data_IF_025803358397
#
_entry.id   IF_025803358397
#
_cell.length_a   1.000
_cell.length_b   1.000
_cell.length_c   1.000
_cell.angle_alpha   90.00
_cell.angle_beta   90.00
_cell.angle_gamma   90.00
#
_symmetry.space_group_name_H-M   'P 1'
#
loop_
_entity.id
_entity.type
_entity.pdbx_description
1 polymer ?
#
# COMPACT_ATOMS: atom_id res chain seq x y z
N UNK A 1 -1.45 29.50 12.24
CA UNK A 1 -1.05 28.53 13.44
C UNK A 1 -0.88 27.20 12.58
N UNK A 2 -0.11 26.16 12.91
CA UNK A 2 -0.08 25.08 12.20
C UNK A 2 -0.18 23.98 12.79
N UNK A 3 -1.14 22.92 11.91
CA UNK A 3 -1.29 22.06 12.39
C UNK A 3 -0.71 20.76 13.19
N UNK A 4 -0.21 20.55 14.19
CA UNK A 4 0.92 19.41 14.74
C UNK A 4 0.48 18.30 14.65
N UNK A 5 -0.51 18.24 14.30
CA UNK A 5 -1.36 16.64 13.37
C UNK A 5 -0.30 16.59 12.09
N UNK A 6 -0.34 17.70 11.46
CA UNK A 6 0.23 17.35 10.05
C UNK A 6 1.86 16.88 10.23
N UNK A 7 2.54 17.16 11.09
CA UNK A 7 3.88 16.31 11.73
C UNK A 7 4.02 15.06 11.82
N UNK A 8 3.13 14.60 12.25
CA UNK A 8 2.96 12.97 12.69
C UNK A 8 3.07 12.09 11.76
N UNK A 9 2.14 12.84 10.22
CA UNK A 9 2.69 11.86 8.94
C UNK A 9 4.29 12.50 8.46
N UNK A 10 4.96 13.20 9.15
CA UNK A 10 6.48 13.43 9.02
C UNK A 10 7.10 12.12 9.59
N UNK A 11 6.96 11.80 10.34
CA UNK A 11 7.52 10.53 11.21
C UNK A 11 6.78 9.15 11.10
N UNK A 12 7.57 8.88 10.13
CA UNK A 12 7.61 7.08 9.50
C UNK A 12 5.94 7.08 9.18
N UNK A 13 6.04 5.17 9.29
CA UNK A 13 4.30 5.22 9.24
C UNK A 13 3.88 4.56 9.92
N UNK A 14 2.52 5.12 9.48
CA UNK A 14 1.46 5.20 10.92
C UNK A 14 1.49 3.99 11.85
N UNK A 15 1.22 3.15 12.77
CA UNK A 15 1.76 2.54 14.02
C UNK A 15 0.58 1.82 13.39
N UNK A 16 -0.31 1.54 12.71
CA UNK A 16 -1.25 0.67 12.04
C UNK A 16 -0.96 -0.44 10.59
N UNK A 17 -0.23 -0.07 10.35
CA UNK A 17 0.49 -0.76 9.18
C UNK A 17 0.38 -1.99 9.08
N UNK A 18 0.74 -2.82 10.23
CA UNK A 18 0.43 -4.51 10.07
C UNK A 18 -1.18 -4.53 10.46
N UNK A 19 -1.75 -4.00 10.98
CA UNK A 19 -3.08 -3.97 11.15
C UNK A 19 -3.77 -3.71 9.55
N UNK A 20 -3.49 -2.93 8.67
CA UNK A 20 -3.71 -2.42 7.18
C UNK A 20 -3.25 -4.02 6.50
N UNK A 21 -2.37 -4.47 6.98
CA UNK A 21 -1.75 -5.67 6.06
C UNK A 21 -2.70 -6.93 6.44
N UNK A 22 -3.07 -7.02 7.73
CA UNK A 22 -3.78 -7.80 8.04
C UNK A 22 -5.46 -7.90 7.48
N UNK A 23 -6.02 -6.68 7.05
CA UNK A 23 -7.17 -5.99 6.82
C UNK A 23 -7.04 -6.58 4.98
N UNK A 24 -6.53 -5.90 4.72
CA UNK A 24 -6.12 -6.20 3.17
C UNK A 24 -5.83 -7.52 2.23
N UNK A 25 -5.11 -8.33 3.62
CA UNK A 25 -4.72 -9.84 3.30
C UNK A 25 -5.39 -10.81 2.49
N UNK A 26 -5.13 -10.66 0.83
CA UNK A 26 -5.82 -11.19 0.13
C UNK A 26 -7.12 -10.79 -0.39
N UNK A 27 -6.77 -9.25 -0.33
CA UNK A 27 -7.60 -8.32 -1.32
C UNK A 27 -6.81 -7.43 -2.00
N UNK A 28 -7.16 -7.71 -3.15
CA UNK A 28 -5.76 -6.83 -4.84
C UNK A 28 -7.47 -6.08 -4.99
N UNK A 29 -6.98 -4.47 -4.53
CA UNK A 29 -7.53 -3.41 -5.54
C UNK A 29 -7.02 -3.20 -6.74
N UNK A 30 -7.35 -4.10 -8.00
CA UNK A 30 -6.85 -3.99 -9.53
C UNK A 30 -6.86 -2.47 -9.69
N UNK A 31 -8.45 -1.41 -9.15
CA UNK A 31 -7.91 -0.04 -9.52
C UNK A 31 -8.97 -0.14 -10.82
N UNK A 32 -9.76 -1.42 -11.09
CA UNK A 32 -10.88 -1.37 -11.79
C UNK A 32 -12.29 -0.39 -11.90
N UNK A 33 -12.33 0.04 -10.21
CA UNK A 33 -13.51 0.89 -9.72
C UNK A 33 -12.82 2.30 -9.52
N UNK A 34 -11.65 2.56 -10.25
CA UNK A 34 -10.61 3.86 -10.02
C UNK A 34 -11.46 4.76 -11.36
N UNK A 35 -11.52 5.86 -10.52
CA UNK A 35 -12.38 7.03 -11.20
C UNK A 35 -10.92 7.93 -11.97
N UNK A 36 -10.92 8.22 -12.79
CA UNK A 36 -10.13 9.17 -13.36
C UNK A 36 -10.75 10.26 -14.11
N UNK A 37 -10.37 11.34 -13.45
CA UNK A 37 -11.25 12.79 -14.12
C UNK A 37 -10.63 12.95 -15.35
N UNK A 38 -11.37 13.38 -16.29
CA UNK A 38 -11.28 13.30 -17.90
C UNK A 38 -11.06 12.35 -18.61
N UNK A 39 -11.00 10.74 -18.16
CA UNK A 39 -11.50 10.20 -19.15
C UNK A 39 -12.85 9.89 -19.73
N UNK A 40 -13.21 10.59 -20.74
CA UNK A 40 -14.31 10.35 -21.72
C UNK A 40 -14.63 8.99 -22.29
N UNK A 41 -14.51 8.03 -21.48
CA UNK A 41 -15.28 7.02 -22.16
C UNK A 41 -16.57 6.46 -20.77
N UNK A 42 -17.71 6.38 -21.93
CA UNK A 42 -19.04 5.70 -21.02
C UNK A 42 -18.81 4.41 -20.47
N UNK A 43 -19.29 4.64 -18.92
CA UNK A 43 -19.61 3.69 -18.27
C UNK A 43 -21.18 3.13 -19.16
N UNK A 44 -21.13 1.86 -19.60
CA UNK A 44 -21.78 1.14 -19.90
C UNK A 44 -23.00 0.78 -18.89
N UNK A 45 -23.52 1.71 -18.76
CA UNK A 45 -24.89 1.23 -17.55
C UNK A 45 -26.25 1.21 -18.70
N UNK A 46 -25.73 -0.15 -18.60
CA UNK A 46 -27.41 -1.27 -18.65
C UNK A 46 -28.28 -0.55 -17.89
N UNK A 47 -29.29 0.42 -18.17
CA UNK A 47 -30.24 0.48 -17.40
C UNK A 47 -30.94 -0.69 -17.39
N UNK A 48 -31.23 -1.32 -15.98
CA UNK A 48 -32.24 -2.13 -15.93
C UNK A 48 -33.47 -1.80 -16.07
N UNK A 49 -34.50 -2.14 -16.77
CA UNK A 49 -35.90 -1.23 -17.14
C UNK A 49 -36.66 -1.57 -15.65
N UNK A 50 -36.66 -0.50 -15.30
CA UNK A 50 -38.56 -0.61 -14.30
C UNK A 50 -39.13 0.58 -13.89
N UNK A 51 -39.74 1.06 -15.14
CA UNK A 51 -40.65 2.25 -15.40
C UNK A 51 -41.51 2.61 -13.90
N UNK A 52 -40.94 3.89 -13.66
CA UNK A 52 -42.00 4.57 -13.00
C UNK A 52 -42.00 6.56 -13.91
N UNK A 53 -42.91 6.47 -14.34
CA UNK A 53 -43.60 7.60 -14.90
C UNK A 53 -43.09 8.48 -13.95
N UNK A 54 -42.92 10.07 -14.54
CA UNK A 54 -43.38 10.94 -14.14
C UNK A 54 -43.02 12.78 -14.16
N UNK A 55 -42.42 13.21 -15.65
CA UNK A 55 -42.38 14.54 -16.00
C UNK A 55 -42.02 15.87 -14.87
N UNK A 56 -41.27 16.87 -15.33
CA UNK A 56 -40.98 18.18 -15.48
C UNK A 56 -39.90 18.31 -14.60
N UNK A 57 -39.28 19.12 -14.90
CA UNK A 57 -39.14 20.53 -15.72
C UNK A 57 -37.23 20.92 -15.82
N UNK A 58 -36.98 21.27 -17.03
CA UNK A 58 -35.56 21.70 -17.92
C UNK A 58 -35.29 23.23 -17.02
N UNK A 59 -34.32 22.83 -16.15
CA UNK A 59 -34.07 24.05 -15.22
C UNK A 59 -32.13 24.36 -15.17
N UNK A 60 -31.53 23.68 -15.38
CA UNK A 60 -29.77 24.18 -15.20
C UNK A 60 -29.75 25.57 -15.79
N UNK A 61 -30.18 26.50 -14.76
CA UNK A 61 -30.30 27.86 -15.11
C UNK A 61 -28.56 28.13 -14.52
N UNK A 62 -27.78 28.64 -15.03
CA UNK A 62 -27.01 28.67 -14.46
C UNK A 62 -26.54 30.33 -15.12
N UNK A 63 -26.52 31.00 -13.87
CA UNK A 63 -26.73 32.73 -14.09
C UNK A 63 -25.99 33.38 -14.69
N UNK A 64 -26.60 33.82 -15.79
CA UNK A 64 -25.74 34.50 -16.93
C UNK A 64 -25.47 35.60 -16.07
N UNK A 65 -23.82 36.19 -16.16
CA UNK A 65 -23.58 37.64 -15.65
C UNK A 65 -24.04 38.51 -16.52
N UNK A 66 -25.23 39.51 -15.75
CA UNK A 66 -25.33 40.85 -16.39
C UNK A 66 -23.94 41.48 -16.40
N UNK A 67 -23.29 41.40 -17.36
CA UNK A 67 -22.08 42.43 -17.62
C UNK A 67 -22.10 43.86 -18.31
N UNK A 68 -22.36 44.96 -17.48
CA UNK A 68 -22.54 46.22 -18.12
C UNK A 68 -22.55 46.32 -19.15
N UNK A 69 -23.18 46.49 -20.37
CA UNK A 69 -23.67 47.20 -21.15
C UNK A 69 -23.94 49.24 -20.92
N UNK A 70 -22.49 49.73 -21.28
CA UNK A 70 -22.37 50.89 -21.19
C UNK A 70 -21.73 50.85 -22.53
N UNK A 71 -22.18 51.45 -23.60
CA UNK A 71 -22.26 52.68 -24.09
C UNK A 71 -22.50 52.87 -25.52
N UNK A 72 -23.78 53.28 -25.76
CA UNK A 72 -24.06 54.33 -27.41
C UNK A 72 -24.21 55.71 -26.81
N UNK A 73 -23.04 56.71 -27.35
CA UNK A 73 -23.40 58.25 -27.70
C UNK A 73 -22.59 59.01 -26.02
N UNK A 74 -21.78 59.59 -26.34
CA UNK A 74 -20.92 60.97 -26.49
C UNK A 74 -19.80 60.87 -26.13
N UNK A 75 -19.44 61.77 -27.46
CA UNK A 75 -18.22 62.63 -27.87
C UNK A 75 -16.85 62.54 -26.78
N UNK A 76 -15.64 62.01 -26.91
CA UNK A 76 -14.66 62.11 -26.27
C UNK A 76 -13.31 61.69 -26.95
N UNK A 77 -12.75 62.59 -27.62
CA UNK A 77 -11.15 62.68 -27.85
C UNK A 77 -9.70 61.24 -28.17
N UNK A 78 -9.02 61.43 -28.35
CA UNK A 78 -8.08 60.26 -28.43
C UNK A 78 -7.97 59.03 -29.14
N UNK A 79 -7.93 59.01 -30.84
CA UNK A 79 -7.08 57.84 -31.07
C UNK A 79 -5.86 57.43 -30.58
N UNK A 80 -6.04 56.33 -30.03
CA UNK A 80 -4.98 55.90 -29.18
C UNK A 80 -4.66 54.66 -30.03
N UNK A 81 -3.25 54.50 -30.46
CA UNK A 81 -2.74 53.23 -31.48
C UNK A 81 -1.97 52.43 -30.42
N UNK A 82 -2.68 51.47 -29.45
CA UNK A 82 -2.13 51.04 -28.39
C UNK A 82 -2.12 49.42 -28.79
N UNK A 83 -1.34 48.99 -29.50
CA UNK A 83 -0.84 47.57 -29.98
C UNK A 83 -1.33 46.90 -28.66
N UNK A 84 -2.02 45.65 -28.01
CA UNK A 84 -2.52 44.73 -27.42
C UNK A 84 -1.09 44.31 -27.26
N UNK A 85 -0.41 44.27 -26.15
CA UNK A 85 1.02 43.29 -25.76
C UNK A 85 0.07 41.49 -25.78
N UNK A 86 0.56 40.59 -26.93
CA UNK A 86 0.54 39.72 -27.07
C UNK A 86 0.29 38.69 -25.90
N UNK A 87 -0.34 38.16 -25.47
CA UNK A 87 -0.91 37.75 -24.18
C UNK A 87 -0.08 35.81 -24.00
N UNK A 88 1.10 35.93 -24.56
CA UNK A 88 1.85 35.08 -24.48
C UNK A 88 2.86 34.88 -23.19
N UNK A 89 3.14 35.40 -22.51
CA UNK A 89 3.36 35.63 -21.69
C UNK A 89 2.71 35.01 -20.47
N UNK A 90 2.97 33.50 -19.75
CA UNK A 90 2.76 32.82 -18.81
C UNK A 90 2.79 33.87 -17.48
N UNK A 91 1.83 33.83 -17.04
CA UNK A 91 1.95 35.01 -15.74
C UNK A 91 2.60 34.78 -15.26
N UNK A 92 2.96 35.68 -13.88
CA UNK A 92 4.08 35.33 -13.21
C UNK A 92 3.64 34.10 -11.89
N UNK A 93 2.08 34.38 -11.64
CA UNK A 93 1.40 33.38 -10.67
C UNK A 93 1.28 31.80 -11.64
N UNK A 94 1.10 31.88 -12.58
CA UNK A 94 0.99 30.43 -13.17
C UNK A 94 2.41 29.78 -13.52
N UNK A 95 3.33 30.72 -13.46
CA UNK A 95 4.63 30.15 -13.30
C UNK A 95 5.04 29.68 -11.95
N UNK A 96 4.89 30.22 -10.67
CA UNK A 96 4.91 29.86 -9.50
C UNK A 96 4.24 28.48 -9.25
N UNK A 97 2.73 28.63 -9.77
CA UNK A 97 2.24 27.35 -9.61
C UNK A 97 2.65 26.32 -10.20
N UNK A 98 3.26 26.27 -11.24
CA UNK A 98 3.74 25.00 -12.10
C UNK A 98 4.90 24.76 -11.27
N UNK A 99 5.94 25.94 -10.37
CA UNK A 99 7.40 25.35 -10.14
C UNK A 99 7.12 24.60 -8.66
N UNK A 100 5.93 25.11 -8.26
CA UNK A 100 5.07 24.25 -6.85
C UNK A 100 4.62 23.18 -7.03
N UNK A 101 3.59 22.47 -8.25
CA UNK A 101 3.74 21.39 -8.97
C UNK A 101 4.74 20.60 -9.04
N UNK A 102 5.80 21.23 -9.80
CA UNK A 102 6.99 20.38 -10.21
C UNK A 102 7.85 19.78 -8.67
N UNK A 103 8.04 20.97 -7.79
CA UNK A 103 8.27 20.23 -6.49
C UNK A 103 7.69 19.24 -5.68
N UNK A 104 5.98 19.53 -5.62
CA UNK A 104 5.21 18.57 -5.16
C UNK A 104 5.49 17.06 -5.43
N UNK A 105 5.32 17.02 -7.17
CA UNK A 105 5.47 16.03 -7.31
C UNK A 105 6.90 15.17 -7.30
N UNK A 106 7.82 16.04 -7.45
CA UNK A 106 9.32 15.63 -6.47
C UNK A 106 9.67 15.34 -5.45
N UNK A 107 8.83 15.30 -4.48
CA UNK A 107 8.65 15.63 -3.00
C UNK A 107 7.85 13.35 -2.72
N UNK A 108 6.48 13.95 -3.41
CA UNK A 108 5.51 12.34 -3.39
C UNK A 108 6.62 11.94 -4.34
N UNK A 109 7.29 12.00 -5.66
CA UNK A 109 8.40 10.27 -5.92
C UNK A 109 8.96 9.90 -5.44
N UNK A 110 9.74 11.14 -4.32
CA UNK A 110 10.93 10.65 -3.16
C UNK A 110 10.20 10.13 -2.30
N UNK A 111 9.22 10.74 -1.61
CA UNK A 111 8.71 9.42 -0.58
C UNK A 111 7.95 7.88 -0.59
N UNK A 112 7.33 8.20 -2.19
CA UNK A 112 7.00 6.79 -3.24
C UNK A 112 8.02 6.02 -2.62
N UNK A 113 9.59 5.87 -3.37
CA UNK A 113 10.48 5.33 -3.49
C UNK A 113 11.16 5.15 -1.67
N UNK A 114 10.95 5.87 -1.33
CA UNK A 114 11.20 5.65 0.16
C UNK A 114 10.23 4.42 0.99
N UNK A 115 8.84 4.86 0.72
CA UNK A 115 7.98 3.90 0.86
C UNK A 115 8.37 2.13 0.11
N UNK A 116 8.31 2.06 -0.84
CA UNK A 116 9.16 1.17 -1.59
C UNK A 116 10.22 0.36 -0.94
N UNK A 117 11.18 1.35 -0.98
CA UNK A 117 12.55 0.50 -0.37
C UNK A 117 12.30 0.06 1.37
N UNK A 118 11.67 0.50 2.04
CA UNK A 118 11.13 -0.06 3.10
C UNK A 118 10.10 -1.01 3.02
N UNK A 119 9.01 -0.84 2.21
CA UNK A 119 8.67 -2.49 2.07
C UNK A 119 9.54 -3.52 1.83
N UNK A 120 10.11 -3.15 0.56
CA UNK A 120 11.31 -4.42 0.26
C UNK A 120 11.87 -4.86 1.10
N UNK A 121 12.59 -3.84 2.22
CA UNK A 121 13.39 -3.97 3.28
C UNK A 121 12.53 -5.46 3.98
N UNK A 122 11.41 -4.91 4.63
CA UNK A 122 10.32 -5.52 5.51
C UNK A 122 9.85 -6.94 5.22
N UNK A 123 10.08 -7.16 3.59
CA UNK A 123 9.70 -8.37 3.12
C UNK A 123 10.78 -8.96 3.19
N UNK A 124 11.97 -9.02 2.95
CA UNK A 124 13.17 -9.59 2.81
C UNK A 124 13.20 -10.16 4.45
N UNK A 125 13.45 -9.51 5.18
CA UNK A 125 13.51 -9.78 6.22
C UNK A 125 12.76 -10.70 6.41
N UNK A 126 11.27 -11.11 6.71
CA UNK A 126 10.81 -11.55 7.05
C UNK A 126 10.71 -13.01 5.93
N UNK A 127 11.64 -12.52 4.45
CA UNK A 127 11.22 -13.96 3.64
C UNK A 127 13.15 -14.70 4.58
N UNK A 128 13.92 -14.14 4.97
CA UNK A 128 14.82 -14.26 5.83
C UNK A 128 14.63 -15.16 7.19
N UNK A 129 13.82 -14.07 7.30
CA UNK A 129 13.25 -15.35 8.77
C UNK A 129 12.74 -16.56 8.83
N UNK A 130 12.23 -16.66 7.61
CA UNK A 130 11.30 -17.97 7.01
C UNK A 130 12.31 -18.88 6.71
N UNK A 131 13.37 -18.54 5.64
CA UNK A 131 14.14 -19.34 5.33
C UNK A 131 15.21 -19.85 6.33
N UNK A 132 15.48 -19.14 7.58
CA UNK A 132 16.41 -19.39 8.39
C UNK A 132 15.57 -20.36 9.00
N UNK A 133 14.33 -20.27 9.58
CA UNK A 133 12.75 -21.22 9.85
C UNK A 133 13.03 -22.47 9.59
N UNK A 134 12.93 -22.40 8.12
CA UNK A 134 13.24 -23.52 7.59
C UNK A 134 14.77 -24.63 7.25
N UNK A 135 15.66 -23.25 7.27
CA UNK A 135 17.05 -24.30 7.79
C UNK A 135 16.83 -25.25 8.70
N UNK A 136 16.46 -24.36 9.68
CA UNK A 136 16.90 -25.35 10.98
C UNK A 136 15.76 -26.46 11.32
N UNK A 137 14.42 -26.24 10.51
CA UNK A 137 13.62 -27.60 10.48
C UNK A 137 14.93 -28.68 9.82
N UNK A 138 15.27 -28.09 8.50
CA UNK A 138 16.02 -29.40 7.88
C UNK A 138 17.08 -30.05 9.14
N UNK A 139 18.28 -29.51 9.28
CA UNK A 139 18.63 -29.25 9.80
C UNK A 139 18.23 -30.79 11.35
N UNK A 140 17.00 -30.47 12.02
CA UNK A 140 16.91 -31.19 12.86
C UNK A 140 16.25 -32.56 12.66
N UNK A 141 15.54 -32.68 11.31
CA UNK A 141 15.03 -33.56 10.91
C UNK A 141 16.26 -34.37 10.40
N UNK A 142 17.17 -34.02 9.54
CA UNK A 142 18.45 -34.59 9.45
C UNK A 142 19.11 -35.61 11.03
N UNK A 143 19.47 -34.91 11.54
CA UNK A 143 19.82 -35.15 12.77
C UNK A 143 18.99 -35.97 13.27
N UNK A 144 17.97 -36.34 13.24
CA UNK A 144 16.71 -37.32 13.58
C UNK A 144 17.04 -38.49 12.92
N UNK A 145 17.34 -38.71 11.39
CA UNK A 145 17.47 -39.47 10.47
C UNK A 145 18.68 -39.94 10.70
N UNK A 146 19.69 -39.09 11.19
CA UNK A 146 20.96 -40.18 11.84
C UNK A 146 20.74 -41.04 13.14
N UNK A 147 19.70 -40.51 13.87
CA UNK A 147 19.70 -41.60 15.12
C UNK A 147 19.08 -42.74 14.49
N UNK A 148 18.08 -43.12 13.07
CA UNK A 148 17.39 -44.18 12.84
C UNK A 148 15.33 -43.55 12.90
N UNK A 149 15.87 -42.49 13.73
CA UNK A 149 14.55 -41.93 13.40
C UNK A 149 13.58 -41.46 11.97
N UNK A 150 12.60 -42.11 11.91
CA UNK A 150 12.17 -41.91 10.29
C UNK A 150 10.60 -41.69 10.64
N UNK A 151 10.25 -41.38 9.27
CA UNK A 151 8.40 -40.97 9.44
C UNK A 151 7.60 -41.64 9.38
N UNK A 152 8.17 -43.47 9.40
CA UNK A 152 7.42 -44.01 9.32
C UNK A 152 6.74 -44.71 11.00
N UNK A 153 7.90 -43.87 12.13
CA UNK A 153 7.40 -43.96 13.54
C UNK A 153 6.72 -42.36 13.90
N UNK A 154 5.52 -42.40 13.37
CA UNK A 154 4.54 -40.88 14.12
C UNK A 154 4.83 -40.68 15.24
N UNK A 155 5.15 -41.37 16.31
CA UNK A 155 5.52 -41.03 17.75
C UNK A 155 6.61 -40.23 17.78
N UNK A 156 7.60 -41.05 17.53
CA UNK A 156 9.21 -40.51 17.50
C UNK A 156 8.93 -39.33 16.89
N UNK A 157 8.27 -38.76 15.56
CA UNK A 157 8.43 -38.03 14.67
C UNK A 157 7.47 -36.36 14.92
N UNK A 158 6.21 -36.60 15.95
CA UNK A 158 5.83 -35.69 16.62
C UNK A 158 6.78 -35.35 17.33
N UNK A 159 7.67 -36.41 18.48
CA UNK A 159 8.56 -35.76 19.00
C UNK A 159 9.82 -34.68 18.37
N UNK A 160 10.07 -35.33 17.09
CA UNK A 160 10.95 -34.58 16.46
C UNK A 160 10.92 -32.83 15.92
N UNK A 161 8.72 -33.25 15.59
CA UNK A 161 8.32 -31.49 15.78
C UNK A 161 8.15 -30.97 16.74
N UNK A 162 7.75 -31.79 18.17
CA UNK A 162 8.21 -31.12 19.33
C UNK A 162 9.53 -30.15 19.61
N UNK A 163 10.10 -31.00 19.28
CA UNK A 163 11.32 -30.14 19.57
C UNK A 163 11.64 -29.12 18.86
N UNK A 164 11.28 -29.31 17.70
CA UNK A 164 11.57 -27.98 16.19
C UNK A 164 10.74 -26.98 16.90
N UNK A 165 10.04 -27.15 16.96
CA UNK A 165 8.98 -25.80 17.31
C UNK A 165 9.34 -25.13 19.09
N UNK A 166 10.00 -26.23 19.91
CA UNK A 166 10.88 -25.05 20.96
C UNK A 166 12.32 -25.10 20.59
N UNK A 167 12.39 -23.91 20.85
CA UNK A 167 13.62 -23.25 20.98
C UNK A 167 14.64 -23.72 21.24
N UNK A 168 14.55 -24.30 22.64
CA UNK A 168 15.57 -24.46 23.80
C UNK A 168 16.08 -25.96 23.67
N UNK A 169 14.81 -27.17 23.47
CA UNK A 169 14.90 -28.17 22.65
C UNK A 169 15.60 -28.52 21.26
N UNK A 170 15.40 -27.65 20.58
CA UNK A 170 16.13 -27.49 19.48
C UNK A 170 17.65 -27.13 19.64
N UNK A 171 17.74 -26.06 20.48
CA UNK A 171 18.97 -26.19 20.67
C UNK A 171 19.82 -27.10 21.47
N UNK A 172 19.21 -27.30 22.40
CA UNK A 172 20.05 -29.11 23.34
C UNK A 172 20.42 -30.02 22.33
N UNK A 173 19.19 -30.49 21.20
CA UNK A 173 18.73 -31.31 20.42
C UNK A 173 20.59 -31.56 19.60
N UNK A 174 20.31 -30.45 18.73
CA UNK A 174 21.43 -30.05 17.62
C UNK A 174 22.66 -29.85 18.48
N UNK A 175 23.09 -30.20 19.55
CA UNK A 175 24.97 -30.42 20.42
C UNK A 175 24.43 -31.37 21.19
N UNK A 176 23.94 -32.35 21.25
CA UNK A 176 23.41 -33.65 21.85
C UNK A 176 24.35 -34.34 20.79
N UNK A 177 25.09 -35.43 21.69
CA UNK A 177 25.58 -36.48 20.94
C UNK A 177 24.47 -37.43 20.45
N UNK A 178 24.28 -38.73 19.60
CA UNK A 178 23.28 -39.54 18.68
C UNK A 178 22.10 -39.98 19.56
N UNK A 179 22.96 -40.61 20.81
CA UNK A 179 22.34 -41.40 22.03
C UNK A 179 21.28 -40.47 22.47
N UNK A 180 21.77 -39.22 22.97
CA UNK A 180 20.79 -38.11 23.96
C UNK A 180 19.84 -37.60 22.94
N UNK A 181 20.32 -37.54 21.49
CA UNK A 181 19.05 -37.05 20.67
C UNK A 181 17.93 -37.97 20.77
N UNK A 182 18.27 -39.25 20.51
CA UNK A 182 16.99 -40.33 20.39
C UNK A 182 16.51 -40.11 21.71
N UNK A 183 16.85 -39.94 23.03
CA UNK A 183 16.18 -40.24 24.35
C UNK A 183 15.45 -38.81 23.91
N UNK A 184 15.94 -37.79 23.62
CA UNK A 184 15.49 -36.46 23.40
C UNK A 184 14.29 -36.71 22.95
N UNK A 185 14.30 -37.21 21.54
CA UNK A 185 13.05 -37.94 21.06
C UNK A 185 12.16 -38.18 21.53
N UNK A 186 12.17 -39.62 22.26
CA UNK A 186 11.66 -40.52 22.92
C UNK A 186 10.72 -39.76 23.92
N UNK A 187 11.34 -38.49 24.55
CA UNK A 187 11.46 -38.26 25.77
C UNK A 187 9.86 -37.21 25.52
N UNK A 188 10.16 -36.46 24.35
CA UNK A 188 9.17 -35.63 23.69
C UNK A 188 8.06 -36.47 23.10
N UNK A 189 8.61 -37.60 22.59
CA UNK A 189 6.74 -38.16 21.85
C UNK A 189 6.44 -38.82 22.79
N UNK A 190 6.59 -38.56 24.60
CA UNK A 190 5.58 -39.26 25.35
C UNK A 190 4.58 -37.87 25.91
N UNK A 191 5.62 -36.72 25.70
CA UNK A 191 4.53 -35.13 26.17
C UNK A 191 3.28 -34.93 25.53
N UNK A 192 2.62 -35.52 26.45
CA UNK A 192 1.16 -34.84 25.53
C UNK A 192 1.00 -33.33 26.25
N UNK A 193 0.87 -32.99 25.47
CA UNK A 193 0.65 -31.24 25.59
C UNK A 193 -0.91 -31.15 26.53
#
# INVERSE_FOLDING_TARGET
MGHPEWKKLQSGWPIYLDELDRMFMGVAVDGSSSYVPGDEDPVDVTPNDEEEDSEDDHGLQTPQSTGSKRTRDSSQSLRSTATSPNKKTKSPAVRAMVSQMQLHNEIQTQRNAAMEGFMSKRLQVKQAEEAKMEKQFDTIMEAARDCSVAEDNAQLWIGVLKIAQDKGASYFFLRSLPHGRKALIEHYARVVD
#
